data_IF_059327629668
#
_entry.id   IF_059327629668
#
_cell.length_a   1.000
_cell.length_b   1.000
_cell.length_c   1.000
_cell.angle_alpha   90.00
_cell.angle_beta   90.00
_cell.angle_gamma   90.00
#
_symmetry.space_group_name_H-M   'P 1'
#
loop_
_entity.id
_entity.type
_entity.pdbx_description
1 polymer ?
#
# COMPACT_ATOMS: atom_id res chain seq x y z
N UNK A 1 7.48 53.44 63.00
CA UNK A 1 7.64 54.51 62.53
C UNK A 1 8.67 55.65 63.70
N UNK A 2 9.30 56.60 62.95
CA UNK A 2 10.23 57.21 63.87
C UNK A 2 11.62 57.12 63.35
N UNK A 3 13.21 57.67 63.02
CA UNK A 3 13.38 59.10 62.71
C UNK A 3 13.89 59.23 63.99
N UNK A 4 15.24 58.59 64.08
CA UNK A 4 15.98 59.74 63.99
C UNK A 4 17.75 59.08 64.61
N UNK A 5 18.53 59.56 63.67
CA UNK A 5 19.75 59.69 64.66
C UNK A 5 21.07 58.42 64.97
N UNK A 6 21.74 58.82 64.33
CA UNK A 6 23.37 58.41 65.32
C UNK A 6 23.68 56.95 65.67
N UNK A 7 24.85 56.20 65.06
CA UNK A 7 25.65 56.08 65.75
C UNK A 7 26.85 55.01 64.96
N UNK A 8 27.85 55.50 64.74
CA UNK A 8 28.86 54.82 64.34
C UNK A 8 29.25 53.34 64.98
N UNK A 9 28.76 52.49 64.63
CA UNK A 9 28.97 50.92 65.17
C UNK A 9 29.78 50.48 64.66
N UNK A 10 31.13 50.94 65.50
CA UNK A 10 32.76 49.84 65.26
C UNK A 10 32.10 48.74 65.45
N UNK A 11 32.48 48.39 64.36
CA UNK A 11 33.04 46.65 64.43
C UNK A 11 34.59 46.44 64.19
N UNK A 12 34.73 46.27 65.74
CA UNK A 12 36.26 45.81 66.03
C UNK A 12 37.00 44.88 65.11
N UNK A 13 37.84 44.33 64.40
CA UNK A 13 38.68 43.50 64.19
C UNK A 13 40.15 43.75 63.60
N UNK A 14 40.74 44.49 64.36
CA UNK A 14 42.20 44.89 64.46
C UNK A 14 42.73 45.72 65.41
N UNK A 15 42.86 45.14 66.59
CA UNK A 15 43.67 45.56 67.42
C UNK A 15 44.97 44.30 67.88
N UNK A 16 45.83 44.36 67.47
CA UNK A 16 46.84 43.31 67.76
C UNK A 16 48.13 43.34 66.65
N UNK A 17 47.89 43.95 65.41
CA UNK A 17 49.12 44.25 64.64
C UNK A 17 48.45 44.87 63.36
N UNK A 18 49.07 45.89 62.70
CA UNK A 18 48.82 46.78 61.41
C UNK A 18 48.44 45.77 60.11
N UNK A 19 47.73 44.90 60.72
CA UNK A 19 47.15 44.25 59.24
C UNK A 19 45.65 43.84 58.90
N UNK A 20 45.61 44.58 57.54
CA UNK A 20 44.37 44.56 57.14
C UNK A 20 43.80 43.31 56.78
N UNK A 21 42.88 43.02 57.22
CA UNK A 21 42.53 41.45 57.76
C UNK A 21 41.75 41.44 55.87
N UNK A 22 40.66 42.64 56.04
CA UNK A 22 39.85 42.47 54.44
C UNK A 22 40.93 42.28 53.23
N UNK A 23 41.47 42.99 53.17
CA UNK A 23 42.49 42.97 52.12
C UNK A 23 43.76 41.75 52.39
N UNK A 24 43.95 41.14 52.97
CA UNK A 24 44.83 39.89 53.39
C UNK A 24 43.32 38.89 52.61
N UNK A 25 42.33 38.55 53.65
CA UNK A 25 41.50 37.84 53.16
C UNK A 25 41.31 37.86 51.48
N UNK A 26 40.96 39.18 50.86
CA UNK A 26 40.88 39.32 49.56
C UNK A 26 42.41 38.82 49.00
N UNK A 27 43.30 39.24 49.26
CA UNK A 27 44.65 38.59 48.52
C UNK A 27 44.63 37.31 48.47
N UNK A 28 44.30 36.20 49.30
CA UNK A 28 44.28 34.56 49.72
C UNK A 28 43.20 34.36 48.91
N UNK A 29 42.04 35.40 48.66
CA UNK A 29 41.00 34.31 47.86
C UNK A 29 41.38 34.41 46.33
N UNK A 30 42.05 36.38 46.49
CA UNK A 30 42.51 36.00 44.90
C UNK A 30 43.85 34.93 44.19
N UNK A 31 44.35 34.81 44.99
CA UNK A 31 45.55 33.21 45.28
C UNK A 31 44.81 32.12 44.94
N UNK A 32 43.80 31.77 45.31
CA UNK A 32 43.02 30.61 45.76
C UNK A 32 41.83 30.24 44.60
N UNK A 33 41.44 31.69 44.12
CA UNK A 33 40.91 31.76 42.74
C UNK A 33 42.16 31.54 41.66
N UNK A 34 42.93 31.39 41.41
CA UNK A 34 44.26 31.06 40.31
C UNK A 34 43.85 29.57 39.47
N UNK A 35 43.92 28.64 40.87
CA UNK A 35 43.52 27.92 39.77
C UNK A 35 42.00 27.52 39.20
N UNK A 36 40.96 27.78 39.48
CA UNK A 36 39.98 28.40 39.19
C UNK A 36 39.63 29.21 37.98
N UNK A 37 40.50 30.51 37.77
CA UNK A 37 40.71 31.25 36.47
C UNK A 37 41.69 30.30 35.50
N UNK A 38 42.37 29.43 35.95
CA UNK A 38 42.88 28.79 35.28
C UNK A 38 42.46 27.41 34.23
N UNK A 39 41.53 27.11 35.09
CA UNK A 39 40.18 25.86 34.74
C UNK A 39 39.43 26.41 33.47
N UNK A 40 38.91 27.81 34.22
CA UNK A 40 37.74 28.66 33.14
C UNK A 40 38.59 28.96 31.91
N UNK A 41 40.11 29.39 31.64
CA UNK A 41 40.43 29.54 30.63
C UNK A 41 40.50 28.16 29.81
N UNK A 42 41.26 26.93 30.33
CA UNK A 42 40.94 26.12 29.95
C UNK A 42 39.82 25.69 29.23
N UNK A 43 38.83 25.55 29.94
CA UNK A 43 37.36 25.39 29.44
C UNK A 43 37.24 26.19 28.15
N UNK A 44 37.08 27.53 28.09
CA UNK A 44 37.09 28.33 26.52
C UNK A 44 37.70 27.68 26.11
N UNK A 45 38.95 27.68 26.00
CA UNK A 45 39.75 27.06 25.09
C UNK A 45 39.77 25.53 24.62
N UNK A 46 38.73 24.60 25.28
CA UNK A 46 38.72 23.49 24.96
C UNK A 46 37.19 23.56 24.51
N UNK A 47 35.93 24.49 24.55
CA UNK A 47 35.11 25.13 23.61
C UNK A 47 35.25 25.71 22.33
N UNK A 48 36.10 26.26 21.86
CA UNK A 48 36.43 26.78 21.23
C UNK A 48 37.23 25.86 20.06
N UNK A 49 38.07 24.79 20.21
CA UNK A 49 38.72 23.87 19.26
C UNK A 49 37.26 22.40 19.27
N UNK A 50 36.68 22.81 20.07
CA UNK A 50 35.60 21.86 20.35
C UNK A 50 34.40 21.90 18.98
N UNK A 51 34.06 23.50 18.74
CA UNK A 51 33.84 23.65 18.19
C UNK A 51 34.46 24.30 16.08
N UNK A 52 35.80 24.22 16.53
CA UNK A 52 36.04 24.58 15.14
C UNK A 52 35.97 23.29 14.11
N UNK A 53 36.63 21.38 15.39
CA UNK A 53 37.02 20.46 15.22
C UNK A 53 35.48 20.09 14.71
N UNK A 54 33.75 20.68 15.41
CA UNK A 54 32.56 20.04 14.72
C UNK A 54 32.85 21.13 13.15
N UNK A 55 32.77 22.16 12.91
CA UNK A 55 33.01 23.22 11.88
C UNK A 55 33.44 22.38 10.65
N UNK A 56 34.83 21.47 11.14
CA UNK A 56 35.80 20.87 10.50
C UNK A 56 35.22 19.76 9.97
N UNK A 57 34.24 18.87 10.77
CA UNK A 57 34.02 17.77 10.47
C UNK A 57 32.41 17.86 9.34
N UNK A 58 31.82 19.12 9.72
CA UNK A 58 30.60 19.82 8.88
C UNK A 58 31.37 19.68 7.53
N UNK A 59 32.02 20.77 7.43
CA UNK A 59 32.59 20.22 6.10
C UNK A 59 33.26 19.46 5.03
N UNK A 60 34.17 18.89 6.52
CA UNK A 60 34.37 17.24 5.64
C UNK A 60 33.11 16.62 5.13
N UNK A 61 32.00 16.43 6.14
CA UNK A 61 30.99 15.82 5.44
C UNK A 61 30.38 16.24 4.21
N UNK A 62 30.01 17.62 4.20
CA UNK A 62 29.43 17.96 2.78
C UNK A 62 30.38 17.70 1.67
N UNK A 63 31.92 17.86 1.98
CA UNK A 63 32.51 17.35 0.89
C UNK A 63 32.59 15.78 0.67
N UNK A 64 32.32 14.94 1.10
CA UNK A 64 32.19 13.92 1.50
C UNK A 64 31.23 13.19 0.43
N UNK A 65 29.84 13.80 0.78
CA UNK A 65 28.40 13.84 0.20
C UNK A 65 28.95 14.37 -1.17
N UNK A 66 29.18 15.57 -1.63
CA UNK A 66 29.16 15.92 -2.78
C UNK A 66 30.50 15.13 -3.80
N UNK A 67 31.53 14.83 -3.14
CA UNK A 67 32.65 13.53 -3.74
C UNK A 67 31.45 12.29 -4.06
N UNK A 68 31.02 11.82 -2.85
CA UNK A 68 30.38 10.33 -3.51
C UNK A 68 29.02 10.50 -4.79
N UNK A 69 28.29 11.64 -4.24
CA UNK A 69 27.20 12.25 -5.47
C UNK A 69 27.88 12.15 -6.92
N UNK A 70 29.28 12.62 -6.81
CA UNK A 70 29.86 12.44 -8.04
C UNK A 70 30.32 11.10 -8.68
N UNK A 71 30.65 10.23 -7.88
CA UNK A 71 31.13 8.86 -8.25
C UNK A 71 29.45 8.05 -8.27
N UNK A 72 28.64 8.46 -8.68
CA UNK A 72 27.22 7.65 -8.80
C UNK A 72 27.23 7.48 -10.21
N UNK A 73 26.96 5.97 -10.76
CA UNK A 73 26.78 5.71 -12.30
C UNK A 73 25.68 6.82 -13.41
N UNK A 74 25.27 7.38 -12.59
CA UNK A 74 24.32 8.11 -13.13
C UNK A 74 24.64 9.83 -13.10
N UNK A 75 25.41 10.43 -12.68
CA UNK A 75 25.79 11.43 -12.40
C UNK A 75 25.80 12.08 -13.40
N UNK A 76 26.43 11.34 -14.59
CA UNK A 76 27.34 12.18 -16.10
C UNK A 76 26.21 11.70 -17.38
N UNK A 77 25.56 10.90 -16.73
CA UNK A 77 23.94 10.63 -17.89
C UNK A 77 22.71 10.86 -17.29
N UNK A 78 22.21 11.38 -16.90
CA UNK A 78 20.77 11.96 -16.15
C UNK A 78 20.07 12.22 -17.46
N UNK A 79 18.91 11.32 -17.45
CA UNK A 79 17.82 11.39 -18.61
C UNK A 79 16.48 12.46 -17.61
N UNK A 80 16.51 14.21 -18.29
CA UNK A 80 15.49 14.42 -17.76
C UNK A 80 14.41 14.17 -18.80
N UNK A 81 13.28 13.96 -17.77
CA UNK A 81 11.53 13.67 -18.97
C UNK A 81 11.28 14.68 -18.79
N UNK A 82 10.22 15.42 -20.08
CA UNK A 82 9.32 16.23 -20.20
C UNK A 82 8.35 15.63 -20.83
N UNK A 83 7.26 16.67 -20.38
CA UNK A 83 5.68 16.35 -21.05
C UNK A 83 5.04 17.33 -21.85
N UNK A 84 4.37 17.39 -23.14
CA UNK A 84 3.81 18.92 -24.14
C UNK A 84 2.38 18.57 -23.14
N UNK A 85 2.00 17.78 -22.24
CA UNK A 85 0.63 18.06 -21.30
C UNK A 85 0.91 17.02 -19.97
N UNK A 86 1.54 17.59 -19.23
CA UNK A 86 1.55 17.08 -17.94
C UNK A 86 0.69 17.07 -17.17
N UNK A 87 -0.66 17.64 -17.77
CA UNK A 87 -1.99 17.61 -16.44
C UNK A 87 -3.08 16.29 -17.19
N UNK A 88 -2.45 15.78 -18.74
CA UNK A 88 -3.23 14.79 -18.83
C UNK A 88 -1.78 13.37 -19.10
N UNK A 89 -1.22 13.54 -19.30
CA UNK A 89 0.54 12.89 -19.14
C UNK A 89 1.44 13.28 -18.21
N UNK A 90 1.61 12.62 -16.92
CA UNK A 90 2.76 13.07 -16.41
C UNK A 90 4.18 11.68 -16.92
N UNK A 91 5.04 12.29 -16.36
CA UNK A 91 6.28 11.50 -17.19
C UNK A 91 7.27 11.41 -16.21
N UNK A 92 8.13 10.34 -15.18
CA UNK A 92 9.25 10.63 -14.79
C UNK A 92 10.30 9.44 -15.35
N UNK A 93 11.15 9.53 -15.20
CA UNK A 93 12.56 8.83 -15.76
C UNK A 93 13.64 8.49 -14.40
N UNK A 94 14.07 7.29 -14.47
CA UNK A 94 14.98 6.62 -13.75
C UNK A 94 16.24 6.20 -14.13
N UNK A 95 17.11 5.52 -13.46
CA UNK A 95 18.25 4.81 -13.91
C UNK A 95 18.04 3.78 -15.09
N UNK A 96 18.68 4.38 -16.38
CA UNK A 96 18.69 3.47 -17.13
C UNK A 96 17.75 3.60 -18.49
N UNK A 97 16.67 4.71 -18.01
CA UNK A 97 16.08 5.19 -19.24
C UNK A 97 16.98 5.97 -20.38
N UNK A 98 16.63 5.73 -21.52
CA UNK A 98 17.23 5.62 -22.48
C UNK A 98 16.76 7.36 -23.39
N UNK A 99 17.48 8.37 -24.08
CA UNK A 99 16.92 9.48 -24.47
C UNK A 99 15.93 8.97 -25.70
N UNK A 100 15.29 9.87 -26.17
CA UNK A 100 14.02 9.39 -27.17
C UNK A 100 13.06 10.57 -27.25
N UNK A 101 11.87 10.63 -28.05
CA UNK A 101 10.78 11.35 -28.16
C UNK A 101 9.42 10.12 -28.34
N UNK A 102 8.83 10.14 -27.97
CA UNK A 102 7.31 9.06 -27.95
C UNK A 102 6.48 10.25 -28.06
N UNK A 103 5.26 9.53 -28.90
CA UNK A 103 3.59 10.53 -28.64
C UNK A 103 3.09 9.07 -27.50
N UNK A 104 2.13 9.83 -27.04
CA UNK A 104 1.45 8.96 -26.05
C UNK A 104 -0.07 9.14 -26.03
N UNK A 105 -1.14 8.57 -26.86
CA UNK A 105 -2.67 8.88 -26.67
C UNK A 105 -3.37 7.73 -25.36
N UNK A 106 -3.65 8.51 -25.00
CA UNK A 106 -4.86 7.77 -23.51
C UNK A 106 -6.25 8.16 -24.21
N UNK A 107 -6.67 6.65 -24.53
CA UNK A 107 -8.11 6.76 -24.80
C UNK A 107 -9.11 6.32 -23.92
N UNK A 108 -8.28 5.70 -22.89
CA UNK A 108 -9.22 5.30 -21.07
C UNK A 108 -8.25 5.33 -20.00
N UNK A 109 -9.01 5.37 -19.12
CA UNK A 109 -8.12 5.39 -17.21
C UNK A 109 -7.95 4.27 -17.00
N UNK A 110 -7.43 3.74 -16.25
CA UNK A 110 -8.09 2.03 -15.13
C UNK A 110 -8.85 3.13 -14.38
N UNK A 111 -10.00 2.19 -13.89
CA UNK A 111 -10.70 2.66 -12.29
C UNK A 111 -10.74 1.18 -11.57
N UNK A 112 -11.09 1.64 -10.41
CA UNK A 112 -11.54 1.02 -9.06
C UNK A 112 -12.65 0.54 -9.31
N UNK A 113 -12.74 -0.67 -9.28
CA UNK A 113 -14.13 -1.03 -9.24
C UNK A 113 -15.04 -0.74 -7.29
N UNK A 114 -16.13 -0.25 -7.80
CA UNK A 114 -16.93 0.12 -6.84
C UNK A 114 -18.30 -0.80 -7.02
N UNK A 115 -18.94 -0.91 -5.73
CA UNK A 115 -20.14 -1.89 -5.40
C UNK A 115 -21.06 -1.42 -4.42
N UNK A 116 -22.07 -1.33 -4.05
CA UNK A 116 -22.95 -0.85 -3.00
C UNK A 116 -23.85 -1.98 -2.81
N UNK A 117 -24.22 -1.93 -1.64
CA UNK A 117 -25.70 -2.59 -0.99
C UNK A 117 -26.76 -1.87 -1.38
N UNK A 118 -27.56 -2.54 -0.88
CA UNK A 118 -28.89 -1.89 -0.68
C UNK A 118 -29.16 -1.11 0.25
N UNK A 119 -30.19 -0.57 0.28
CA UNK A 119 -30.35 0.46 1.50
C UNK A 119 -30.85 -0.10 2.78
N UNK A 120 -30.15 -0.08 4.03
CA UNK A 120 -30.28 -0.58 5.50
C UNK A 120 -31.55 0.29 5.47
N UNK A 121 -32.21 0.20 6.83
CA UNK A 121 -32.53 1.08 7.95
C UNK A 121 -32.01 2.26 8.90
N UNK A 122 -30.93 1.60 9.04
CA UNK A 122 -29.39 2.26 9.97
C UNK A 122 -28.18 1.42 10.22
N UNK A 123 -27.46 1.86 10.07
CA UNK A 123 -25.62 1.62 10.34
C UNK A 123 -25.61 0.60 11.32
N UNK A 124 -26.54 0.54 12.59
CA UNK A 124 -25.94 0.43 14.19
C UNK A 124 -26.45 -0.60 14.39
N UNK A 125 -28.12 -0.69 14.28
CA UNK A 125 -28.87 -1.84 14.17
C UNK A 125 -28.30 -2.87 13.70
N UNK A 126 -28.24 -4.30 15.02
CA UNK A 126 -28.50 -5.53 14.42
C UNK A 126 -28.85 -5.45 13.28
N UNK A 127 -28.32 -6.52 12.10
CA UNK A 127 -29.22 -7.00 10.89
C UNK A 127 -29.48 -8.01 10.85
N UNK A 128 -29.78 -8.79 11.61
CA UNK A 128 -30.30 -10.14 12.39
C UNK A 128 -29.97 -11.12 11.27
N UNK A 129 -28.70 -11.05 10.78
CA UNK A 129 -28.45 -11.75 9.50
C UNK A 129 -26.95 -13.04 10.41
N UNK A 130 -26.99 -14.56 9.99
CA UNK A 130 -26.40 -15.06 10.18
C UNK A 130 -25.77 -15.96 9.06
N UNK A 131 -24.30 -15.95 8.94
CA UNK A 131 -23.52 -16.48 7.48
C UNK A 131 -22.06 -16.22 7.62
N UNK A 132 -21.59 -16.99 6.22
CA UNK A 132 -20.28 -16.21 6.13
C UNK A 132 -20.31 -16.15 4.82
N UNK A 133 -19.37 -15.03 4.46
CA UNK A 133 -19.26 -14.53 2.67
C UNK A 133 -17.36 -14.70 2.50
N UNK A 134 -17.35 -14.53 1.65
CA UNK A 134 -15.75 -14.47 1.33
C UNK A 134 -15.76 -12.72 0.14
N UNK A 135 -15.09 -11.65 0.40
CA UNK A 135 -14.26 -10.76 -0.25
C UNK A 135 -12.95 -10.95 -0.85
N UNK A 136 -12.84 -11.08 -2.23
CA UNK A 136 -11.40 -11.30 -2.88
C UNK A 136 -10.70 -12.47 -2.40
N UNK A 137 -11.58 -13.72 -1.82
CA UNK A 137 -11.31 -15.10 -1.68
C UNK A 137 -10.66 -14.47 -0.16
N UNK A 138 -11.33 -13.80 1.18
CA UNK A 138 -10.86 -13.51 2.28
C UNK A 138 -12.40 -13.86 2.86
N UNK A 139 -12.33 -14.24 3.89
CA UNK A 139 -13.89 -14.55 4.85
C UNK A 139 -14.53 -13.36 5.69
N UNK A 140 -15.73 -13.22 5.74
CA UNK A 140 -16.03 -12.34 6.47
C UNK A 140 -17.24 -13.16 7.26
N UNK A 141 -16.93 -13.28 8.50
CA UNK A 141 -18.12 -13.73 9.42
C UNK A 141 -19.17 -13.20 9.68
N UNK A 142 -20.55 -13.01 9.59
CA UNK A 142 -22.21 -12.11 9.98
C UNK A 142 -22.47 -12.74 11.15
N UNK A 143 -22.40 -12.20 12.31
CA UNK A 143 -23.05 -12.78 13.41
C UNK A 143 -24.88 -11.99 13.58
N UNK A 144 -25.72 -12.27 13.99
CA UNK A 144 -26.92 -11.69 14.05
C UNK A 144 -27.03 -10.60 15.10
N UNK A 145 -26.17 -10.20 15.90
CA UNK A 145 -26.08 -8.88 16.46
C UNK A 145 -25.10 -7.94 15.48
N UNK A 146 -24.25 -8.04 14.53
CA UNK A 146 -23.76 -7.45 13.91
C UNK A 146 -24.64 -6.31 13.27
N UNK A 147 -23.78 -4.62 13.47
CA UNK A 147 -24.75 -4.06 12.62
C UNK A 147 -24.31 -4.20 11.08
N UNK A 148 -24.32 -3.03 10.15
CA UNK A 148 -23.55 -2.72 8.89
C UNK A 148 -22.64 -2.19 8.86
N UNK A 149 -22.34 -1.51 10.49
CA UNK A 149 -21.13 -0.65 10.63
C UNK A 149 -19.96 -1.73 11.24
N UNK A 150 -20.59 -2.80 11.65
CA UNK A 150 -19.53 -4.22 12.42
C UNK A 150 -19.44 -4.72 11.12
N UNK A 151 -20.01 -4.92 9.94
CA UNK A 151 -20.00 -5.86 9.24
C UNK A 151 -19.01 -4.72 8.02
N UNK A 152 -18.80 -4.13 7.71
CA UNK A 152 -18.10 -3.01 7.31
C UNK A 152 -16.46 -3.26 7.89
N UNK A 153 -16.37 -2.83 9.32
CA UNK A 153 -15.11 -3.16 9.54
C UNK A 153 -14.64 -4.85 9.99
N UNK A 154 -15.39 -5.71 9.93
CA UNK A 154 -14.72 -7.29 9.73
C UNK A 154 -14.49 -7.45 8.43
N UNK A 155 -15.19 -6.51 7.39
CA UNK A 155 -14.39 -6.32 5.58
C UNK A 155 -12.95 -5.49 5.77
N UNK A 156 -13.19 -4.51 6.16
CA UNK A 156 -11.61 -4.22 6.31
C UNK A 156 -10.88 -4.56 7.15
N UNK A 157 -11.21 -5.62 8.18
CA UNK A 157 -9.97 -6.38 9.21
C UNK A 157 -9.68 -7.39 8.00
N UNK A 158 -10.28 -7.78 7.10
CA UNK A 158 -9.90 -9.16 6.68
C UNK A 158 -8.72 -8.72 5.63
N UNK A 159 -8.71 -7.38 5.18
CA UNK A 159 -7.48 -6.70 4.60
C UNK A 159 -7.91 -7.52 2.97
N UNK A 160 -8.99 -7.98 2.57
CA UNK A 160 -9.03 -8.41 1.28
C UNK A 160 -9.15 -7.71 -0.14
N UNK A 161 -7.75 -6.23 -0.40
CA UNK A 161 -7.49 -5.52 -1.07
C UNK A 161 -8.92 -4.57 -1.70
N UNK A 162 -10.04 -4.61 -0.53
CA UNK A 162 -11.10 -3.95 -0.65
C UNK A 162 -11.05 -2.88 0.57
N UNK A 163 -11.76 -1.55 0.49
CA UNK A 163 -12.14 -0.37 1.31
C UNK A 163 -13.53 -0.86 1.38
N UNK A 164 -14.05 -0.86 2.26
CA UNK A 164 -15.57 -0.88 3.15
C UNK A 164 -15.87 0.56 3.69
N UNK A 165 -16.97 1.20 3.07
CA UNK A 165 -17.08 2.62 3.74
C UNK A 165 -18.80 2.58 3.74
N UNK A 166 -19.05 2.99 5.05
CA UNK A 166 -20.68 3.31 5.17
C UNK A 166 -21.08 4.55 4.75
N UNK A 167 -22.01 4.57 3.52
CA UNK A 167 -22.53 6.09 3.19
C UNK A 167 -24.13 6.01 3.83
N UNK A 168 -24.37 7.39 4.32
CA UNK A 168 -25.11 8.04 5.18
C UNK A 168 -26.50 8.54 4.24
N UNK A 169 -27.59 7.32 3.52
CA UNK A 169 -28.18 8.09 2.94
C UNK A 169 -29.50 9.61 3.34
N UNK A 170 -28.97 9.45 4.78
CA UNK A 170 -30.22 10.14 5.54
C UNK A 170 -31.11 9.09 6.24
N UNK A 171 -32.53 9.61 6.78
CA UNK A 171 -33.53 8.80 7.67
C UNK A 171 -33.95 7.72 6.73
N UNK A 172 -33.11 7.07 7.62
CA UNK A 172 -33.75 5.69 6.78
C UNK A 172 -32.95 4.52 5.75
N UNK A 173 -32.13 5.22 5.13
CA UNK A 173 -31.08 4.41 4.30
C UNK A 173 -29.70 4.74 4.57
N UNK A 174 -29.07 3.40 5.15
CA UNK A 174 -27.90 3.37 5.38
C UNK A 174 -27.11 2.42 4.00
N UNK A 175 -25.64 2.87 3.12
CA UNK A 175 -25.25 1.70 2.50
C UNK A 175 -23.88 1.59 2.71
N UNK A 176 -23.31 -0.37 2.62
CA UNK A 176 -22.20 -0.32 2.56
C UNK A 176 -21.97 0.20 0.98
N UNK A 177 -20.55 0.53 0.85
CA UNK A 177 -20.09 0.37 -0.28
C UNK A 177 -18.55 0.05 -0.48
N UNK A 178 -18.51 -0.99 -1.21
CA UNK A 178 -17.37 -1.49 -1.26
C UNK A 178 -15.86 -0.81 -2.52
N UNK A 179 -14.95 -0.29 -1.89
CA UNK A 179 -14.04 0.07 -2.74
C UNK A 179 -13.05 -0.84 -3.09
N UNK A 180 -12.47 -0.94 -4.70
CA UNK A 180 -11.42 -1.92 -4.71
C UNK A 180 -10.38 -1.33 -4.65
N UNK A 181 -8.90 -1.49 -3.72
CA UNK A 181 -7.62 -0.67 -3.55
C UNK A 181 -6.82 -0.31 -4.90
N UNK A 182 -6.59 -1.12 -5.44
CA UNK A 182 -6.19 -0.60 -7.11
C UNK A 182 -7.38 -1.15 -7.96
N UNK A 183 -6.80 0.08 -9.32
CA UNK A 183 -7.58 -0.11 -10.52
C UNK A 183 -7.71 -1.02 -11.34
N UNK A 184 -8.28 -1.43 -12.10
CA UNK A 184 -8.04 -2.73 -13.63
C UNK A 184 -9.09 -3.58 -13.31
N UNK A 185 -9.47 -3.90 -14.12
CA UNK A 185 -10.14 -4.91 -14.50
C UNK A 185 -9.54 -6.55 -13.59
N UNK A 186 -8.11 -6.74 -13.50
CA UNK A 186 -7.74 -7.32 -12.70
C UNK A 186 -7.90 -7.70 -11.28
N UNK A 187 -8.37 -6.41 -10.98
CA UNK A 187 -8.81 -6.12 -9.43
C UNK A 187 -9.87 -5.71 -9.35
N UNK A 188 -11.12 -6.37 -10.07
CA UNK A 188 -12.32 -6.29 -9.50
C UNK A 188 -12.62 -6.79 -8.31
N UNK A 189 -13.75 -6.61 -7.63
CA UNK A 189 -14.26 -6.71 -6.37
C UNK A 189 -14.90 -8.28 -6.26
N UNK A 190 -14.67 -9.53 -6.26
CA UNK A 190 -15.03 -11.01 -6.35
C UNK A 190 -16.20 -11.04 -4.79
N UNK A 191 -17.15 -11.30 -4.83
CA UNK A 191 -17.95 -11.28 -3.85
C UNK A 191 -18.62 -13.08 -4.22
N UNK A 192 -18.70 -13.53 -2.93
CA UNK A 192 -19.23 -15.21 -2.63
C UNK A 192 -19.67 -15.64 -1.73
N UNK A 193 -20.50 -15.48 -1.75
CA UNK A 193 -21.97 -15.97 -0.12
C UNK A 193 -21.11 -17.46 0.03
N UNK A 194 -21.22 -17.93 1.32
CA UNK A 194 -20.78 -19.58 2.07
C UNK A 194 -21.93 -20.04 2.38
N UNK A 195 -22.24 -20.81 2.20
CA UNK A 195 -22.75 -21.94 2.55
C UNK A 195 -24.42 -21.43 1.74
N UNK A 196 -26.03 -21.19 2.94
CA UNK A 196 -27.08 -20.88 2.55
C UNK A 196 -27.62 -20.22 2.81
N UNK A 197 -26.76 -19.38 3.66
CA UNK A 197 -27.29 -17.73 4.71
C UNK A 197 -27.43 -16.87 3.78
N UNK A 198 -26.90 -16.60 2.61
CA UNK A 198 -26.75 -15.35 1.42
C UNK A 198 -26.91 -14.30 1.86
N UNK A 199 -25.77 -14.47 2.26
CA UNK A 199 -25.95 -12.68 3.39
C UNK A 199 -25.37 -11.40 2.33
N UNK A 200 -24.92 -11.48 1.52
CA UNK A 200 -24.25 -10.72 0.45
C UNK A 200 -25.75 -10.37 -0.72
N UNK A 201 -26.38 -11.63 -0.99
CA UNK A 201 -27.42 -11.20 -1.55
C UNK A 201 -28.56 -10.69 -0.31
N UNK A 202 -28.53 -11.25 0.43
CA UNK A 202 -29.37 -10.65 1.45
C UNK A 202 -29.63 -8.87 1.71
N UNK A 203 -27.82 -8.50 1.63
CA UNK A 203 -27.40 -7.21 1.68
C UNK A 203 -27.82 -6.31 0.45
N UNK A 204 -28.10 -7.06 -0.42
CA UNK A 204 -28.01 -6.52 -2.12
C UNK A 204 -26.92 -6.30 -2.77
N UNK A 205 -25.72 -6.55 -2.77
CA UNK A 205 -24.65 -6.70 -2.84
C UNK A 205 -24.36 -7.37 -4.04
N UNK A 206 -24.92 -8.35 -3.89
CA UNK A 206 -25.06 -9.25 -5.13
C UNK A 206 -26.72 -9.98 -6.20
N UNK A 207 -26.77 -10.40 -6.85
CA UNK A 207 -28.00 -10.07 -7.52
C UNK A 207 -27.55 -11.27 -8.98
N UNK A 208 -28.93 -12.27 -9.15
CA UNK A 208 -28.65 -12.83 -10.22
C UNK A 208 -28.36 -14.02 -10.49
N UNK A 209 -28.28 -15.16 -11.34
CA UNK A 209 -27.88 -16.31 -10.86
C UNK A 209 -26.75 -16.25 -11.03
N UNK A 210 -25.92 -17.22 -10.41
CA UNK A 210 -24.13 -17.57 -11.04
C UNK A 210 -23.76 -18.30 -11.84
N UNK A 211 -22.96 -17.51 -12.33
CA UNK A 211 -22.15 -17.56 -13.96
C UNK A 211 -20.50 -17.93 -13.75
N UNK A 212 -20.19 -18.20 -14.80
CA UNK A 212 -18.56 -18.71 -14.85
C UNK A 212 -17.97 -17.39 -14.62
N UNK A 213 -17.07 -16.98 -13.79
CA UNK A 213 -16.28 -15.80 -12.88
C UNK A 213 -15.10 -15.76 -13.95
N UNK A 214 -14.41 -16.36 -14.12
CA UNK A 214 -13.05 -16.39 -15.23
C UNK A 214 -13.08 -17.68 -15.95
N UNK A 215 -13.69 -17.02 -16.63
CA UNK A 215 -13.70 -18.09 -18.35
C UNK A 215 -11.94 -18.65 -18.86
N UNK A 216 -11.92 -19.59 -19.19
CA UNK A 216 -10.31 -20.17 -19.92
C UNK A 216 -10.98 -20.89 -21.45
N UNK A 217 -9.95 -21.35 -22.01
CA UNK A 217 -10.92 -22.09 -23.34
C UNK A 217 -11.40 -23.31 -22.70
N UNK A 218 -12.16 -23.63 -23.07
CA UNK A 218 -13.09 -24.69 -22.78
C UNK A 218 -13.16 -25.00 -21.05
N UNK A 219 -13.31 -24.17 -20.38
CA UNK A 219 -13.19 -24.09 -18.58
C UNK A 219 -13.27 -23.26 -18.10
N UNK A 220 -13.24 -23.00 -16.69
CA UNK A 220 -13.24 -22.24 -16.02
C UNK A 220 -11.97 -22.10 -14.86
N UNK A 221 -11.43 -21.16 -14.26
CA UNK A 221 -10.30 -20.96 -13.47
C UNK A 221 -10.94 -20.64 -12.36
N UNK A 222 -10.30 -20.70 -10.67
CA UNK A 222 -10.48 -19.94 -9.63
C UNK A 222 -9.99 -18.74 -9.17
N UNK A 223 -10.07 -18.89 -7.53
CA UNK A 223 -9.52 -17.77 -6.81
C UNK A 223 -8.22 -17.93 -6.87
N UNK A 224 -6.98 -17.28 -6.80
CA UNK A 224 -5.85 -17.74 -6.35
C UNK A 224 -5.70 -17.91 -4.59
N UNK A 225 -4.71 -18.94 -4.13
CA UNK A 225 -4.79 -19.71 -3.34
C UNK A 225 -3.52 -19.40 -2.78
N UNK A 226 -2.81 -19.11 -1.58
CA UNK A 226 -0.99 -19.36 -1.21
C UNK A 226 -0.68 -20.77 -1.47
N UNK A 227 -1.25 -21.99 -1.20
CA UNK A 227 -0.91 -23.34 -1.19
C UNK A 227 -1.84 -24.08 -1.75
N UNK A 228 -1.56 -25.31 -2.33
CA UNK A 228 -2.26 -26.02 -3.11
C UNK A 228 -2.39 -27.42 -1.93
N UNK A 229 -1.70 -27.51 -1.10
CA UNK A 229 -2.01 -28.09 -0.37
C UNK A 229 -2.37 -28.17 1.43
N UNK A 230 -2.77 -26.56 1.37
CA UNK A 230 -3.42 -26.14 3.01
C UNK A 230 -4.78 -26.57 2.72
N UNK A 231 -6.02 -26.69 3.61
CA UNK A 231 -7.34 -26.40 3.42
C UNK A 231 -7.98 -25.24 3.23
N UNK A 232 -8.72 -25.28 2.28
CA UNK A 232 -9.61 -24.32 1.38
C UNK A 232 -9.81 -23.27 3.10
N UNK A 233 -10.43 -24.01 3.73
CA UNK A 233 -11.35 -23.14 4.47
C UNK A 233 -10.14 -22.05 5.71
N UNK A 234 -8.75 -22.56 5.62
CA UNK A 234 -8.15 -21.83 6.61
C UNK A 234 -7.62 -21.11 5.34
N UNK A 235 -6.97 -20.98 4.70
CA UNK A 235 -6.84 -19.77 3.59
C UNK A 235 -7.56 -19.23 2.99
N UNK A 236 -9.26 -19.08 3.02
CA UNK A 236 -9.80 -18.30 3.21
C UNK A 236 -9.85 -17.62 4.57
N UNK A 237 -9.90 -17.73 5.95
CA UNK A 237 -9.79 -17.70 6.83
C UNK A 237 -11.37 -18.03 7.34
N UNK A 238 -11.95 -18.76 7.27
CA UNK A 238 -13.61 -19.06 7.54
C UNK A 238 -13.59 -20.38 8.43
N UNK A 239 -14.66 -19.70 9.29
CA UNK A 239 -15.44 -21.03 10.12
C UNK A 239 -16.39 -21.51 9.34
N UNK A 240 -16.62 -23.15 8.82
CA UNK A 240 -17.66 -23.35 7.84
C UNK A 240 -18.07 -24.10 8.94
N UNK A 241 -19.77 -23.52 9.06
CA UNK A 241 -20.57 -24.55 10.10
C UNK A 241 -21.11 -25.47 9.29
N UNK A 242 -21.30 -26.92 10.18
CA UNK A 242 -22.01 -27.86 9.67
C UNK A 242 -23.42 -28.11 8.53
N UNK A 243 -23.92 -28.54 7.62
CA UNK A 243 -22.67 -29.24 7.49
C UNK A 243 -21.40 -29.35 6.09
N UNK A 244 -20.47 -29.88 6.83
CA UNK A 244 -19.57 -29.37 6.55
C UNK A 244 -18.76 -30.19 4.92
N UNK A 245 -19.68 -30.61 4.26
CA UNK A 245 -19.58 -31.52 2.98
C UNK A 245 -20.77 -31.08 2.52
N UNK A 246 -20.40 -30.82 1.07
CA UNK A 246 -21.38 -30.05 0.24
C UNK A 246 -21.48 -30.57 -1.70
N UNK A 247 -22.64 -30.95 -1.90
CA UNK A 247 -22.66 -31.63 -3.52
C UNK A 247 -22.43 -30.00 -3.82
N UNK A 248 -21.29 -30.29 -4.80
CA UNK A 248 -21.76 -29.51 -6.59
C UNK A 248 -22.26 -30.22 -7.54
N UNK A 249 -21.78 -29.61 -9.08
CA UNK A 249 -21.92 -30.55 -9.91
C UNK A 249 -21.45 -29.89 -10.88
N UNK A 250 -20.74 -30.89 -11.59
CA UNK A 250 -19.93 -30.65 -12.89
C UNK A 250 -20.26 -31.43 -13.63
N UNK A 251 -21.25 -30.96 -15.00
CA UNK A 251 -21.96 -31.46 -16.08
C UNK A 251 -22.78 -32.45 -15.86
N UNK A 252 -23.65 -32.30 -14.88
CA UNK A 252 -24.79 -32.92 -13.92
C UNK A 252 -24.28 -33.81 -12.74
N UNK A 253 -23.22 -34.22 -12.73
CA UNK A 253 -23.01 -35.26 -11.65
C UNK A 253 -22.15 -34.16 -10.16
N UNK A 254 -22.80 -35.13 -9.64
CA UNK A 254 -22.99 -34.42 -7.83
C UNK A 254 -21.19 -35.51 -7.33
N UNK A 255 -20.45 -34.27 -6.90
CA UNK A 255 -19.44 -34.35 -6.37
C UNK A 255 -19.47 -33.49 -5.00
N UNK A 256 -19.24 -34.34 -3.78
CA UNK A 256 -19.07 -34.03 -2.48
C UNK A 256 -17.78 -33.37 -1.93
N UNK A 257 -17.79 -32.12 -1.96
CA UNK A 257 -16.75 -31.18 -1.57
C UNK A 257 -17.03 -30.48 -0.32
N UNK A 258 -15.59 -30.90 0.53
CA UNK A 258 -15.42 -30.04 2.41
C UNK A 258 -14.60 -29.53 2.02
N UNK A 259 -15.01 -28.40 2.34
CA UNK A 259 -13.90 -27.16 2.18
C UNK A 259 -13.00 -26.99 3.51
N UNK A 260 -13.53 -27.46 4.73
CA UNK A 260 -13.02 -27.62 6.09
C UNK A 260 -11.98 -28.82 6.45
N UNK A 261 -11.71 -29.64 5.21
CA UNK A 261 -10.43 -30.74 5.33
C UNK A 261 -10.12 -30.83 3.83
N UNK A 262 -10.96 -30.53 2.96
CA UNK A 262 -10.00 -30.38 1.32
C UNK A 262 -9.14 -29.17 1.15
N UNK A 263 -8.04 -29.79 0.70
CA UNK A 263 -6.98 -29.21 -0.14
C UNK A 263 -7.60 -28.74 -1.52
N UNK A 264 -6.87 -27.37 -2.63
CA UNK A 264 -7.01 -27.56 -3.91
C UNK A 264 -6.64 -28.90 -4.48
N UNK A 265 -5.78 -29.70 -4.05
CA UNK A 265 -5.17 -30.72 -4.78
C UNK A 265 -6.21 -32.22 -4.50
N UNK A 266 -7.22 -32.39 -3.46
CA UNK A 266 -7.96 -32.73 -3.06
C UNK A 266 -9.38 -32.85 -3.67
N UNK A 267 -9.62 -31.21 -3.81
CA UNK A 267 -10.87 -31.30 -4.83
C UNK A 267 -10.70 -31.58 -6.39
N UNK A 268 -9.57 -30.72 -6.46
CA UNK A 268 -9.32 -31.51 -7.99
C UNK A 268 -9.26 -33.01 -8.22
N UNK A 269 -8.75 -33.71 -7.17
CA UNK A 269 -8.53 -35.47 -7.43
C UNK A 269 -10.02 -36.16 -7.16
N UNK A 270 -10.54 -35.07 -6.49
CA UNK A 270 -12.14 -35.65 -6.58
C UNK A 270 -13.26 -35.22 -7.91
N UNK A 271 -12.99 -34.38 -8.25
CA UNK A 271 -13.36 -33.87 -9.51
C UNK A 271 -13.52 -34.42 -10.65
N UNK A 272 -12.11 -35.01 -10.63
CA UNK A 272 -11.81 -35.73 -11.39
C UNK A 272 -12.16 -37.66 -11.35
N UNK A 273 -12.27 -38.00 -10.32
CA UNK A 273 -12.48 -39.01 -9.57
C UNK A 273 -13.99 -39.66 -10.03
N UNK A 274 -14.93 -38.52 -9.96
CA UNK A 274 -16.23 -38.31 -10.34
C UNK A 274 -16.65 -38.91 -11.94
N UNK A 275 -15.48 -38.49 -13.40
CA UNK A 275 -15.33 -38.88 -14.46
C UNK A 275 -16.52 -37.65 -15.01
N UNK A 276 -16.70 -36.08 -14.90
CA UNK A 276 -17.72 -35.50 -14.75
C UNK A 276 -17.60 -35.19 -16.47
N UNK A 277 -16.77 -36.06 -17.21
CA UNK A 277 -16.73 -34.93 -18.56
C UNK A 277 -15.79 -33.87 -18.39
N UNK A 278 -15.25 -33.57 -17.62
CA UNK A 278 -14.10 -32.64 -16.91
C UNK A 278 -12.74 -33.26 -16.70
N UNK A 279 -11.76 -32.28 -16.84
CA UNK A 279 -10.30 -32.50 -16.12
C UNK A 279 -10.09 -30.86 -14.79
N UNK A 280 -9.95 -31.53 -13.56
CA UNK A 280 -9.34 -30.50 -12.64
C UNK A 280 -8.06 -30.64 -12.56
N UNK A 281 -7.26 -29.85 -12.49
CA UNK A 281 -5.98 -29.00 -12.29
C UNK A 281 -5.25 -28.21 -11.53
N UNK A 282 -4.88 -28.40 -10.46
CA UNK A 282 -4.18 -26.84 -9.64
C UNK A 282 -3.26 -26.47 -10.18
N UNK A 283 -3.18 -24.87 -11.24
CA UNK A 283 -2.11 -23.98 -11.57
C UNK A 283 -1.42 -23.17 -10.55
N UNK A 284 0.00 -23.58 -10.87
CA UNK A 284 0.91 -22.08 -10.15
C UNK A 284 0.77 -20.76 -10.79
N UNK A 285 0.72 -20.25 -10.63
CA UNK A 285 1.03 -18.39 -11.34
C UNK A 285 1.32 -17.73 -9.83
N UNK A 286 2.41 -16.52 -10.85
CA UNK A 286 2.72 -15.46 -9.74
C UNK A 286 1.91 -14.22 -9.85
N UNK A 287 1.24 -13.81 -8.33
CA UNK A 287 0.12 -12.55 -7.88
C UNK A 287 1.33 -11.85 -7.07
N UNK A 288 1.44 -10.82 -7.73
CA UNK A 288 2.40 -9.64 -6.89
C UNK A 288 3.60 -10.29 -6.15
N UNK A 289 4.56 -11.16 -7.41
CA UNK A 289 5.44 -11.53 -7.29
C UNK A 289 5.84 -12.56 -6.21
N UNK A 290 4.78 -13.14 -5.49
CA UNK A 290 4.14 -14.38 -4.69
C UNK A 290 3.52 -15.23 -5.81
N UNK A 291 4.27 -16.65 -5.25
CA UNK A 291 3.44 -17.89 -6.15
C UNK A 291 2.02 -18.21 -5.69
N UNK A 292 1.03 -17.91 -6.68
CA UNK A 292 -0.07 -18.61 -6.07
C UNK A 292 -0.65 -19.46 -6.95
N UNK A 293 -1.61 -20.40 -6.50
CA UNK A 293 -2.25 -21.98 -6.94
C UNK A 293 -4.06 -21.65 -6.70
N UNK A 294 -4.00 -21.62 -8.32
CA UNK A 294 -5.66 -21.49 -8.93
C UNK A 294 -6.18 -22.87 -9.23
N UNK A 295 -7.32 -23.49 -8.70
CA UNK A 295 -8.30 -24.57 -9.34
C UNK A 295 -8.35 -24.72 -10.51
N UNK A 296 -7.92 -24.70 -11.78
CA UNK A 296 -8.80 -24.87 -13.19
C UNK A 296 -9.42 -26.17 -13.28
N UNK A 297 -10.69 -25.53 -14.18
CA UNK A 297 -11.28 -27.08 -14.82
C UNK A 297 -11.86 -26.81 -15.96
N UNK A 298 -11.38 -28.26 -17.09
CA UNK A 298 -11.38 -27.96 -18.61
C UNK A 298 -12.25 -29.28 -18.64
N UNK A 299 -13.25 -28.42 -19.76
CA UNK A 299 -14.57 -29.96 -20.16
C UNK A 299 -13.33 -30.62 -21.60
N UNK A 300 -14.13 -31.95 -21.54
CA UNK A 300 -13.59 -32.35 -22.76
C UNK A 300 -14.09 -32.52 -24.05
N UNK A 301 -15.75 -31.28 -23.83
CA UNK A 301 -16.13 -31.19 -24.65
C UNK A 301 -16.71 -29.67 -24.80
N UNK A 302 -15.84 -28.70 -24.65
CA UNK A 302 -16.34 -26.74 -24.36
C UNK A 302 -16.03 -26.96 -22.51
N UNK A 303 -16.57 -25.99 -22.34
CA UNK A 303 -16.82 -25.23 -20.91
C UNK A 303 -17.77 -26.14 -20.10
N UNK A 304 -17.52 -26.76 -18.63
CA UNK A 304 -18.14 -27.39 -18.13
C UNK A 304 -19.85 -26.46 -18.00
N UNK A 305 -20.55 -27.71 -17.50
CA UNK A 305 -21.88 -26.96 -16.53
C UNK A 305 -21.55 -26.56 -15.01
N UNK A 306 -21.66 -25.52 -14.37
CA UNK A 306 -21.98 -25.92 -12.77
C UNK A 306 -22.65 -25.28 -11.86
N UNK A 307 -23.27 -26.13 -10.86
CA UNK A 307 -23.97 -25.69 -10.07
C UNK A 307 -24.01 -25.93 -8.81
N UNK A 308 -24.07 -25.63 -7.92
CA UNK A 308 -23.81 -25.53 -6.24
C UNK A 308 -24.77 -25.07 -5.61
N UNK A 309 -25.64 -25.82 -4.55
CA UNK A 309 -26.80 -25.05 -3.73
C UNK A 309 -26.36 -24.77 -2.47
N UNK A 310 -24.76 -24.71 -2.14
CA UNK A 310 -24.28 -23.92 -1.24
C UNK A 310 -23.11 -23.35 -1.61
N UNK A 311 -23.14 -22.90 -2.33
CA UNK A 311 -21.88 -21.68 -3.09
C UNK A 311 -20.51 -21.73 -3.06
N UNK A 312 -20.25 -23.26 -2.54
CA UNK A 312 -18.80 -23.58 -2.85
C UNK A 312 -17.75 -23.29 -3.98
N UNK A 313 -18.20 -23.49 -5.14
CA UNK A 313 -18.03 -23.23 -6.18
C UNK A 313 -17.81 -21.37 -6.30
N UNK A 314 -19.08 -21.00 -5.97
CA UNK A 314 -18.35 -19.50 -5.83
C UNK A 314 -17.49 -18.65 -4.81
N UNK A 315 -17.53 -20.00 -3.99
CA UNK A 315 -15.96 -19.47 -2.77
C UNK A 315 -14.60 -20.10 -3.57
N UNK A 316 -14.85 -20.55 -4.26
CA UNK A 316 -13.56 -21.48 -5.20
C UNK A 316 -13.42 -20.19 -6.53
N UNK A 317 -14.14 -19.38 -6.26
CA UNK A 317 -14.34 -18.51 -7.39
C UNK A 317 -14.25 -19.26 -8.94
N UNK A 318 -14.88 -20.09 -8.64
CA UNK A 318 -15.20 -20.86 -10.12
C UNK A 318 -16.38 -19.83 -10.83
N UNK A 319 -17.51 -19.76 -9.99
CA UNK A 319 -18.57 -19.06 -10.67
C UNK A 319 -18.45 -18.23 -9.74
N UNK A 320 -19.36 -16.71 -9.91
CA UNK A 320 -19.70 -15.78 -9.25
C UNK A 320 -21.00 -15.02 -9.69
N UNK A 321 -22.05 -14.82 -8.56
CA UNK A 321 -23.31 -13.33 -9.09
C UNK A 321 -23.22 -12.56 -9.77
N UNK A 322 -23.88 -11.62 -10.07
CA UNK A 322 -23.64 -10.24 -10.65
C UNK A 322 -24.06 -9.56 -9.45
N UNK A 323 -23.48 -8.17 -9.88
CA UNK A 323 -23.41 -7.86 -8.29
C UNK A 323 -24.68 -6.77 -8.34
N UNK A 324 -25.29 -6.32 -6.98
CA UNK A 324 -26.61 -5.87 -6.80
C UNK A 324 -26.63 -4.31 -7.50
N UNK A 325 -25.84 -3.81 -6.77
CA UNK A 325 -25.56 -2.19 -7.69
C UNK A 325 -23.60 -2.23 -7.63
N UNK A 326 -23.29 -2.00 -8.92
CA UNK A 326 -22.04 -1.50 -9.52
C UNK A 326 -21.93 -0.55 -9.91
N UNK A 327 -21.28 0.61 -8.77
CA UNK A 327 -21.59 1.86 -9.13
C UNK A 327 -20.48 2.40 -9.90
N UNK A 328 -19.41 1.70 -10.31
CA UNK A 328 -17.86 1.80 -11.33
C UNK A 328 -17.63 0.46 -11.23
N UNK A 329 -17.65 0.18 -13.04
CA UNK A 329 -17.16 -1.11 -13.14
C UNK A 329 -15.45 -0.82 -12.88
N UNK A 330 -15.01 -2.44 -12.75
CA UNK A 330 -13.24 -2.28 -13.21
C UNK A 330 -13.09 -1.85 -14.29
N UNK A 331 -11.88 -1.32 -14.61
CA UNK A 331 -11.26 -0.65 -16.23
C UNK A 331 -10.05 -0.70 -15.75
N UNK A 332 -9.47 -1.36 -17.01
CA UNK A 332 -8.38 -0.96 -17.28
C UNK A 332 -7.50 0.28 -18.66
N UNK A 333 -6.81 0.96 -18.43
CA UNK A 333 -5.95 2.06 -19.02
C UNK A 333 -5.97 1.59 -20.26
N UNK A 334 -6.27 1.99 -21.38
CA UNK A 334 -6.04 2.14 -22.64
C UNK A 334 -5.03 3.53 -23.08
N UNK A 335 -3.86 3.21 -23.80
CA UNK A 335 -2.96 4.05 -24.49
C UNK A 335 -2.16 3.74 -25.64
N UNK A 336 -1.82 4.32 -26.18
CA UNK A 336 -0.53 4.01 -27.15
C UNK A 336 0.80 4.73 -27.17
N UNK A 337 1.67 3.89 -27.66
CA UNK A 337 2.92 4.55 -27.66
C UNK A 337 3.44 4.58 -29.39
N UNK A 338 3.53 5.90 -29.70
CA UNK A 338 4.09 5.67 -31.24
C UNK A 338 2.89 4.85 -31.68
N UNK A 339 1.61 4.73 -31.43
CA UNK A 339 1.06 3.99 -32.36
C UNK A 339 0.78 2.41 -31.92
N UNK A 340 1.48 1.89 -31.19
CA UNK A 340 1.54 0.76 -30.42
C UNK A 340 0.55 0.70 -29.10
N UNK A 341 -0.64 0.07 -29.33
CA UNK A 341 -2.13 0.18 -28.33
C UNK A 341 -1.42 -0.83 -27.00
N UNK A 342 -1.59 -0.59 -26.21
CA UNK A 342 -1.39 -1.43 -24.96
C UNK A 342 -2.27 -1.06 -23.98
N UNK A 343 -2.52 -1.94 -22.75
CA UNK A 343 -3.41 -2.06 -21.78
C UNK A 343 -2.71 -2.08 -20.22
N UNK A 344 -3.19 -1.41 -19.24
CA UNK A 344 -2.73 -1.79 -18.14
C UNK A 344 -3.65 -1.65 -16.67
N UNK A 345 -3.91 -2.89 -15.87
CA UNK A 345 -4.53 -2.17 -14.87
C UNK A 345 -4.66 -0.81 -13.74
N UNK A 346 -3.45 -0.07 -14.06
CA UNK A 346 -2.40 1.20 -13.18
C UNK A 346 -2.23 2.09 -14.40
N UNK A 347 -3.48 3.14 -13.36
CA UNK A 347 -2.64 4.92 -14.35
C UNK A 347 -1.41 5.13 -13.92
N UNK A 348 -0.98 4.33 -13.10
CA UNK A 348 0.79 4.73 -13.18
C UNK A 348 1.49 3.28 -13.60
N UNK A 349 1.97 3.81 -15.40
CA UNK A 349 2.49 2.67 -15.72
C UNK A 349 3.82 2.79 -16.06
N UNK A 350 4.76 1.35 -15.37
CA UNK A 350 5.90 1.59 -15.05
C UNK A 350 6.52 0.43 -15.96
N UNK A 351 7.78 0.78 -16.58
CA UNK A 351 8.36 -0.47 -17.12
C UNK A 351 8.16 -0.72 -18.60
N UNK A 352 7.36 -0.26 -19.50
CA UNK A 352 6.88 -0.01 -20.56
C UNK A 352 8.13 0.48 -21.71
N UNK A 353 8.77 1.43 -21.07
CA UNK A 353 9.90 2.21 -21.63
C UNK A 353 11.14 1.85 -20.08
N UNK A 354 11.82 1.29 -20.85
CA UNK A 354 13.14 1.53 -19.86
C UNK A 354 13.28 2.34 -18.89
N UNK A 355 13.17 2.05 -17.88
CA UNK A 355 13.04 3.38 -16.38
C UNK A 355 12.57 4.60 -16.53
N UNK A 356 11.10 4.45 -17.14
CA UNK A 356 10.52 5.25 -17.46
C UNK A 356 9.41 4.55 -16.66
N UNK A 357 8.23 5.88 -15.78
CA UNK A 357 6.89 5.93 -15.36
C UNK A 357 6.24 6.77 -16.00
N UNK A 358 5.08 6.34 -16.26
CA UNK A 358 3.98 7.12 -17.16
C UNK A 358 3.00 7.53 -16.31
N UNK A 359 2.31 8.85 -16.23
CA UNK A 359 1.11 8.59 -15.20
C UNK A 359 -0.06 9.36 -16.07
N UNK A 360 -0.97 8.64 -16.47
CA UNK A 360 -2.38 8.48 -17.26
C UNK A 360 -3.39 9.57 -16.01
N UNK A 361 -3.11 10.78 -16.05
CA UNK A 361 -4.26 11.29 -15.72
C UNK A 361 -5.62 11.84 -15.96
N UNK A 362 -5.76 11.76 -17.65
CA UNK A 362 -7.09 12.19 -18.49
C UNK A 362 -6.53 11.60 -19.65
N UNK A 363 -7.65 11.25 -20.40
CA UNK A 363 -8.05 10.83 -21.75
C UNK A 363 -7.73 11.91 -22.48
N UNK A 364 -7.01 11.74 -23.76
CA UNK A 364 -6.16 12.91 -24.76
C UNK A 364 -6.92 13.16 -25.91
N UNK A 365 -6.99 14.12 -26.64
CA UNK A 365 -7.73 14.27 -27.96
C UNK A 365 -6.77 14.29 -29.15
N UNK A 366 -5.04 14.32 -28.30
CA UNK A 366 -4.84 14.65 -29.65
C UNK A 366 -3.12 13.41 -28.89
N UNK A 367 -1.73 13.26 -29.58
CA UNK A 367 -1.18 12.72 -28.84
C UNK A 367 -0.11 13.71 -28.17
N UNK A 368 0.14 13.70 -27.18
CA UNK A 368 0.84 13.93 -26.13
C UNK A 368 2.68 13.42 -26.76
N UNK A 369 3.34 14.69 -26.77
CA UNK A 369 4.72 14.41 -26.79
C UNK A 369 5.39 14.34 -25.51
N UNK A 370 6.20 12.88 -25.27
CA UNK A 370 7.11 12.75 -24.15
C UNK A 370 8.59 12.79 -24.74
N UNK A 371 8.87 13.65 -24.41
CA UNK A 371 10.89 13.56 -24.45
C UNK A 371 11.50 13.35 -23.61
N UNK A 372 12.45 12.57 -23.76
CA UNK A 372 13.85 11.84 -22.54
C UNK A 372 14.98 12.50 -22.95
N UNK A 373 15.38 13.39 -22.25
CA UNK A 373 17.02 13.94 -22.94
C UNK A 373 17.99 14.38 -22.05
N UNK A 374 18.99 14.12 -21.97
CA UNK A 374 20.65 13.95 -21.03
C UNK A 374 20.22 15.68 -20.48
N UNK A 375 20.04 15.66 -19.05
CA UNK A 375 19.96 16.51 -18.47
C UNK A 375 21.61 16.94 -18.47
N UNK A 376 22.15 17.99 -18.77
CA UNK A 376 23.25 18.14 -19.12
C UNK A 376 22.84 19.45 -17.59
N UNK A 377 21.96 20.13 -17.24
CA UNK A 377 21.80 20.93 -16.46
C UNK A 377 22.02 20.47 -15.30
N UNK A 378 21.64 19.61 -15.12
CA UNK A 378 22.23 18.68 -12.91
C UNK A 378 23.39 18.40 -13.32
N UNK A 379 24.00 18.04 -14.85
CA UNK A 379 25.44 17.73 -14.45
C UNK A 379 26.30 18.86 -14.04
N UNK A 380 26.00 19.90 -14.49
CA UNK A 380 26.70 21.38 -14.38
C UNK A 380 26.57 21.83 -13.01
N UNK A 381 25.14 21.24 -12.55
CA UNK A 381 25.08 21.74 -10.53
C UNK A 381 25.94 20.78 -10.23
N UNK A 382 25.84 19.54 -10.31
CA UNK A 382 26.45 18.58 -9.19
C UNK A 382 27.87 18.89 -9.06
N UNK A 383 28.59 19.07 -10.77
CA UNK A 383 30.09 19.79 -10.55
C UNK A 383 30.17 20.52 -9.75
N UNK A 384 29.41 22.19 -10.14
CA UNK A 384 29.64 23.24 -9.05
C UNK A 384 29.03 22.82 -7.74
N UNK A 385 28.38 22.00 -6.80
CA UNK A 385 27.94 22.11 -5.76
C UNK A 385 29.72 21.02 -5.16
N UNK A 386 29.74 19.92 -5.95
CA UNK A 386 31.45 19.81 -5.04
C UNK A 386 32.72 20.24 -5.54
N UNK A 387 32.34 21.63 -6.26
CA UNK A 387 33.86 22.43 -6.32
C UNK A 387 33.40 23.88 -5.19
N UNK A 388 32.51 23.79 -5.16
CA UNK A 388 31.68 24.80 -3.87
C UNK A 388 32.17 23.82 -2.38
N UNK A 389 32.13 22.64 -2.36
CA UNK A 389 32.04 21.94 -0.88
C UNK A 389 33.99 22.03 -0.78
N UNK A 390 34.59 21.51 -1.65
CA UNK A 390 36.01 21.48 -2.21
C UNK A 390 36.72 23.00 -1.52
N UNK A 391 36.32 24.07 -2.13
CA UNK A 391 36.76 25.54 -2.05
C UNK A 391 36.25 25.70 -0.48
N UNK A 392 35.32 25.90 0.32
CA UNK A 392 34.58 25.78 1.77
C UNK A 392 35.76 24.91 2.48
N UNK A 393 35.98 23.42 2.03
CA UNK A 393 36.94 23.27 2.97
C UNK A 393 38.42 23.69 3.07
N UNK A 394 38.94 24.57 1.47
CA UNK A 394 40.34 24.87 1.73
C UNK A 394 40.33 26.28 2.60
N UNK A 395 39.32 26.94 2.73
CA UNK A 395 39.23 27.92 2.83
C UNK A 395 39.20 28.10 4.70
N UNK A 396 38.72 26.92 5.17
CA UNK A 396 38.98 26.71 6.77
C UNK A 396 39.83 26.20 6.91
#
# INVERSE_FOLDING_TARGET
>A
MSLSSSLSGITFSGIGSGIDTASIVSRLLQVEAIPIQRLQQQQQTIQTRMSVMGELRSRLSSLSTSASSLNSSNTFNPIKASSSDSAAVGVSSTVGSVAGTYQIEVTQLAKAHKVSSAGQTDSTSALNLTGTFSVNGKGVTVEASDSLTKVAQKINSANAGVTASIINGGAGNAFITLTAKDTGESNAIALADLGTSNVLSSLGLTSGAASVRSPITDGAKGNAFASQTQIVSEMLKVEILPPNTVQISVNGQNIDINLSSDSLDAIASKINAANAGATASVVQETVNGSPAYRLQIVGDSGTPTFADSENVLTALGILQQGYGNQLVAAQDAEYSIDGVDLTSASNSVKDVLPGVTLSLNKTTDSAVTVTMSRDDSAVASRVKDFVAAYNNMVDF
#
